data_IF_500666125898
#
_entry.id   IF_500666125898
#
_cell.length_a   1.000
_cell.length_b   1.000
_cell.length_c   1.000
_cell.angle_alpha   90.00
_cell.angle_beta   90.00
_cell.angle_gamma   90.00
#
_symmetry.space_group_name_H-M   'P 1'
#
loop_
_entity.id
_entity.type
_entity.pdbx_description
1 polymer ?
#
# COMPACT_ATOMS: atom_id res chain seq x y z
N UNK A 1 -19.19 -2.79 9.36
CA UNK A 1 -17.92 -2.52 10.00
C UNK A 1 -17.48 -1.54 10.17
N UNK A 2 -17.17 -0.51 11.50
CA UNK A 2 -16.92 0.55 11.44
C UNK A 2 -15.61 1.01 11.28
N UNK A 3 -15.39 1.99 10.39
CA UNK A 3 -13.38 1.95 10.02
C UNK A 3 -13.02 2.66 11.37
N UNK A 4 -14.12 3.21 12.69
CA UNK A 4 -12.81 3.55 13.54
C UNK A 4 -11.99 3.16 14.33
N UNK A 5 -11.48 1.84 13.41
CA UNK A 5 -9.44 1.67 14.02
C UNK A 5 -9.15 2.66 13.76
N UNK A 6 -9.33 3.09 12.77
CA UNK A 6 -8.03 4.15 11.61
C UNK A 6 -8.24 5.81 12.27
N UNK A 7 -9.17 5.98 12.79
CA UNK A 7 -9.54 7.21 13.28
C UNK A 7 -9.68 7.20 14.96
N UNK A 8 -8.85 8.91 15.10
CA UNK A 8 -8.64 9.41 16.66
C UNK A 8 -9.75 9.04 17.01
N UNK A 9 -9.58 8.53 18.21
CA UNK A 9 -11.25 8.31 19.24
C UNK A 9 -11.63 10.00 19.38
N UNK A 10 -12.86 10.27 19.09
CA UNK A 10 -12.94 11.37 20.04
C UNK A 10 -13.44 10.85 21.22
N UNK A 11 -12.76 11.72 22.64
CA UNK A 11 -12.83 12.07 23.83
C UNK A 11 -13.52 11.03 24.53
N UNK A 12 -13.03 10.18 25.62
CA UNK A 12 -13.64 9.09 26.08
C UNK A 12 -15.08 9.14 26.73
N UNK A 13 -16.52 8.97 26.43
CA UNK A 13 -17.27 8.64 27.26
C UNK A 13 -17.32 7.60 28.47
N UNK A 14 -17.18 7.91 29.50
CA UNK A 14 -17.07 6.60 30.70
C UNK A 14 -17.71 5.53 30.66
N UNK A 15 -16.92 4.09 30.45
CA UNK A 15 -18.18 3.18 31.10
C UNK A 15 -18.93 2.31 30.63
N UNK A 16 -18.13 1.03 30.14
CA UNK A 16 -19.37 0.25 30.29
C UNK A 16 -18.57 -1.59 30.49
N UNK A 17 -18.75 -2.09 31.55
CA UNK A 17 -18.07 -4.05 31.80
C UNK A 17 -18.41 -5.03 31.07
N UNK A 18 -17.89 -5.46 30.57
CA UNK A 18 -17.92 -7.17 30.79
C UNK A 18 -18.20 -7.48 29.21
N UNK A 19 -17.18 -8.55 28.88
CA UNK A 19 -17.08 -10.40 28.69
C UNK A 19 -15.96 -10.53 28.63
N UNK A 20 -15.64 -11.78 29.42
CA UNK A 20 -14.12 -12.82 29.41
C UNK A 20 -14.60 -13.91 28.81
N UNK A 21 -13.76 -14.00 27.41
CA UNK A 21 -13.62 -15.05 26.49
C UNK A 21 -12.55 -15.26 26.83
N UNK A 22 -11.42 -16.37 26.53
CA UNK A 22 -10.74 -17.61 26.84
C UNK A 22 -9.59 -17.40 25.88
N UNK A 23 -8.57 -16.47 26.09
CA UNK A 23 -7.09 -17.33 26.28
C UNK A 23 -6.33 -18.03 25.38
N UNK A 24 -6.13 -17.35 23.97
CA UNK A 24 -5.15 -17.08 23.66
C UNK A 24 -4.98 -16.52 22.21
N UNK A 25 -5.43 -15.33 22.19
CA UNK A 25 -5.72 -13.99 21.08
C UNK A 25 -5.63 -12.98 21.44
N UNK A 26 -4.65 -12.51 22.83
CA UNK A 26 -4.77 -10.64 22.97
C UNK A 26 -3.86 -10.30 21.83
N UNK A 27 -4.45 -9.48 20.81
CA UNK A 27 -4.99 -8.69 20.26
C UNK A 27 -3.97 -7.43 19.92
N UNK A 28 -2.65 -8.35 19.84
CA UNK A 28 -1.40 -7.63 19.28
C UNK A 28 -1.32 -7.22 17.98
N UNK A 29 -2.08 -5.96 17.55
CA UNK A 29 -2.23 -5.28 16.22
C UNK A 29 -0.59 -4.27 16.61
N UNK A 30 0.11 -4.40 15.47
CA UNK A 30 1.07 -3.75 15.28
C UNK A 30 0.39 -2.07 15.58
N UNK A 31 1.19 -0.90 15.89
CA UNK A 31 0.40 0.60 15.97
C UNK A 31 0.25 0.91 14.64
N UNK A 32 -1.12 1.15 14.30
CA UNK A 32 -1.25 1.80 12.89
C UNK A 32 -1.52 2.76 12.65
N UNK A 33 -1.37 3.67 12.09
CA UNK A 33 -1.76 4.85 11.68
C UNK A 33 -3.00 5.24 11.81
N UNK A 34 -3.04 6.65 13.07
CA UNK A 34 -4.28 6.69 13.11
C UNK A 34 -4.54 8.29 12.72
N UNK A 35 -5.13 8.68 11.68
CA UNK A 35 -5.34 9.55 10.42
C UNK A 35 -6.42 10.41 11.10
N UNK A 36 -5.98 11.74 11.52
CA UNK A 36 -7.21 13.16 11.30
C UNK A 36 -7.60 13.13 9.69
N UNK A 37 -9.20 14.02 9.75
CA UNK A 37 -9.56 14.24 8.29
C UNK A 37 -8.85 15.41 7.94
N UNK A 38 -8.17 16.06 8.81
CA UNK A 38 -7.44 17.49 8.41
C UNK A 38 -5.87 16.68 7.48
N UNK A 39 -5.49 15.63 7.97
CA UNK A 39 -4.56 14.69 7.75
C UNK A 39 -4.43 14.73 6.41
N UNK A 40 -5.48 13.29 6.04
CA UNK A 40 -6.01 12.88 5.06
C UNK A 40 -6.32 13.84 3.51
N UNK A 41 -6.75 15.41 3.61
CA UNK A 41 -7.19 15.97 3.21
C UNK A 41 -5.89 16.79 2.87
N UNK A 42 -4.99 16.74 3.72
CA UNK A 42 -3.35 17.87 3.25
C UNK A 42 -2.39 16.65 2.06
N UNK A 43 -2.75 15.36 1.94
CA UNK A 43 -2.28 14.57 0.61
C UNK A 43 -1.93 15.59 -0.14
N UNK A 44 -1.03 15.71 -1.00
CA UNK A 44 -0.06 16.22 -1.69
C UNK A 44 0.49 15.78 -2.94
N UNK A 45 0.49 15.41 -4.17
CA UNK A 45 1.50 14.60 -5.22
C UNK A 45 2.86 15.57 -5.18
N UNK A 46 3.87 15.22 -4.41
CA UNK A 46 5.03 15.53 -4.51
C UNK A 46 5.96 14.61 -5.44
N UNK A 47 6.95 15.21 -5.54
CA UNK A 47 8.46 14.64 -6.61
C UNK A 47 9.76 14.54 -6.25
N UNK A 48 10.38 13.39 -6.50
CA UNK A 48 11.63 13.24 -5.85
C UNK A 48 12.88 13.81 -6.87
N UNK A 49 13.57 14.61 -7.24
CA UNK A 49 14.17 14.70 -7.94
C UNK A 49 15.05 13.89 -8.30
N UNK A 50 15.59 13.26 -9.80
CA UNK A 50 16.52 12.14 -10.19
C UNK A 50 17.98 12.78 -9.69
N UNK A 51 18.45 12.54 -8.58
CA UNK A 51 20.17 13.37 -8.63
C UNK A 51 21.12 12.24 -8.85
N UNK A 52 20.87 10.92 -8.53
CA UNK A 52 21.93 9.86 -8.87
C UNK A 52 21.41 8.87 -10.53
N UNK A 53 22.18 8.49 -11.01
CA UNK A 53 21.71 7.46 -11.74
C UNK A 53 21.07 6.27 -11.05
N UNK A 54 21.47 5.81 -9.90
CA UNK A 54 20.27 4.88 -9.79
C UNK A 54 19.02 5.38 -9.54
N UNK A 55 18.50 7.02 -9.13
CA UNK A 55 17.54 7.44 -8.83
C UNK A 55 16.79 7.17 -10.25
N UNK A 56 17.96 7.40 -11.39
CA UNK A 56 17.09 7.72 -12.43
C UNK A 56 16.52 5.76 -13.38
N UNK A 57 17.12 5.24 -12.79
CA UNK A 57 17.21 3.72 -13.39
C UNK A 57 15.91 3.26 -12.29
N UNK A 58 15.47 3.89 -10.44
CA UNK A 58 14.58 3.13 -10.40
C UNK A 58 13.42 3.97 -10.54
N UNK A 59 13.16 4.83 -10.72
CA UNK A 59 12.53 5.66 -11.48
C UNK A 59 11.58 5.30 -12.65
N UNK A 60 12.77 5.36 -13.71
CA UNK A 60 12.23 4.51 -15.31
C UNK A 60 11.77 2.95 -14.80
N UNK A 61 12.42 1.92 -14.39
CA UNK A 61 11.97 1.04 -13.60
C UNK A 61 10.24 1.03 -13.29
N UNK A 62 10.18 1.76 -12.25
CA UNK A 62 8.27 2.28 -12.05
C UNK A 62 7.91 2.55 -13.12
N UNK A 63 8.23 3.39 -14.15
CA UNK A 63 7.29 4.05 -15.01
C UNK A 63 6.74 2.70 -16.20
N UNK A 64 8.16 1.86 -16.30
CA UNK A 64 8.07 0.81 -17.27
C UNK A 64 6.93 -0.28 -16.68
N UNK A 65 7.05 -0.53 -15.33
CA UNK A 65 6.22 -1.00 -14.37
C UNK A 65 4.72 -0.77 -14.80
N UNK A 66 4.55 0.23 -14.40
CA UNK A 66 3.25 0.68 -14.60
C UNK A 66 2.47 0.98 -15.71
N UNK A 67 3.22 1.07 -16.42
CA UNK A 67 2.84 1.09 -18.33
C UNK A 67 2.56 0.07 -18.32
N UNK A 68 3.54 -0.90 -18.38
CA UNK A 68 3.08 -2.31 -18.46
C UNK A 68 1.53 -3.00 -18.45
N UNK A 69 1.81 -2.55 -16.66
CA UNK A 69 0.32 -2.96 -16.10
C UNK A 69 -0.80 -2.41 -16.38
N UNK A 70 -0.87 -1.32 -16.31
CA UNK A 70 -2.09 -0.29 -16.70
C UNK A 70 -2.33 -0.66 -18.37
N UNK A 71 -1.82 -1.73 -19.43
CA UNK A 71 -1.91 -2.00 -20.39
C UNK A 71 -2.31 -3.25 -20.30
N UNK A 72 -1.55 -4.19 -19.76
CA UNK A 72 -2.24 -5.48 -19.24
C UNK A 72 -3.77 -5.54 -18.69
N UNK A 73 -4.04 -4.74 -17.69
CA UNK A 73 -5.03 -4.45 -16.44
C UNK A 73 -6.38 -3.92 -17.38
N UNK A 74 -6.00 -3.36 -18.44
CA UNK A 74 -6.93 -3.05 -19.69
C UNK A 74 -7.36 -1.41 -18.98
N UNK A 75 -6.47 -0.76 -17.72
CA UNK A 75 -6.61 0.49 -17.03
C UNK A 75 -6.46 1.79 -18.46
N UNK A 76 -5.64 1.42 -19.67
CA UNK A 76 -5.34 2.48 -20.22
C UNK A 76 -6.46 2.45 -21.04
N UNK A 77 -7.06 1.60 -21.51
CA UNK A 77 -8.20 1.60 -22.81
C UNK A 77 -9.28 2.21 -21.82
N UNK A 78 -9.58 1.99 -20.67
CA UNK A 78 -11.03 2.30 -19.65
C UNK A 78 -10.81 3.53 -19.45
N UNK A 79 -9.37 4.48 -19.64
CA UNK A 79 -9.16 5.30 -19.21
C UNK A 79 -9.58 6.14 -20.60
N UNK A 80 -8.88 5.81 -21.98
CA UNK A 80 -9.38 6.32 -23.10
C UNK A 80 -10.60 6.90 -23.25
N UNK A 81 -11.95 5.75 -22.97
CA UNK A 81 -13.05 5.93 -23.42
C UNK A 81 -13.56 5.83 -22.58
N UNK A 82 -13.35 6.66 -21.75
CA UNK A 82 -13.87 7.11 -20.40
C UNK A 82 -15.35 6.19 -18.91
N UNK A 83 -14.55 4.72 -19.32
CA UNK A 83 -15.63 3.65 -18.86
C UNK A 83 -14.97 3.12 -17.37
N UNK A 84 -14.03 3.81 -16.97
CA UNK A 84 -13.67 4.36 -15.48
C UNK A 84 -14.83 4.30 -14.13
N UNK A 85 -14.94 2.44 -13.68
CA UNK A 85 -15.92 2.72 -12.79
C UNK A 85 -15.12 2.05 -11.76
N UNK A 86 -15.51 2.24 -10.41
CA UNK A 86 -15.76 1.35 -9.32
C UNK A 86 -15.07 0.04 -9.28
N UNK A 87 -15.95 -0.84 -10.31
CA UNK A 87 -15.69 -2.08 -10.71
C UNK A 87 -14.67 -2.24 -11.45
N UNK A 88 -14.02 -1.55 -12.08
CA UNK A 88 -12.62 -1.69 -13.03
C UNK A 88 -11.57 -1.01 -11.40
N UNK A 89 -11.48 -0.11 -10.80
CA UNK A 89 -10.64 0.21 -9.99
C UNK A 89 -10.33 -0.66 -8.39
N UNK A 90 -11.31 -1.19 -7.99
CA UNK A 90 -11.26 -2.57 -6.96
C UNK A 90 -10.40 -3.57 -7.73
N UNK A 91 -10.59 -4.12 -8.84
CA UNK A 91 -9.56 -5.25 -8.55
C UNK A 91 -7.99 -4.67 -9.04
N UNK A 92 -8.13 -3.97 -9.86
CA UNK A 92 -6.78 -3.14 -9.84
C UNK A 92 -5.99 -2.55 -8.25
N UNK A 93 -6.56 -2.02 -7.29
CA UNK A 93 -6.28 -1.54 -6.02
C UNK A 93 -5.97 -2.70 -5.12
N UNK A 94 -6.62 -4.16 -5.24
CA UNK A 94 -6.57 -5.25 -4.95
C UNK A 94 -5.55 -6.12 -5.36
N UNK A 95 -4.90 -5.75 -6.48
CA UNK A 95 -3.88 -6.60 -7.30
C UNK A 95 -2.68 -5.66 -6.83
N UNK A 96 -2.35 -4.53 -6.87
CA UNK A 96 -0.95 -3.71 -6.54
C UNK A 96 -0.92 -3.91 -5.23
N UNK A 97 -1.40 -4.12 -4.11
CA UNK A 97 -1.53 -3.99 -2.38
C UNK A 97 -0.88 -5.65 -2.12
N UNK A 98 -1.52 -6.23 -2.97
CA UNK A 98 -0.93 -7.90 -3.09
C UNK A 98 0.85 -8.17 -3.18
N UNK A 99 1.14 -6.87 -3.97
CA UNK A 99 2.59 -6.18 -4.28
C UNK A 99 3.30 -5.62 -3.56
N UNK A 100 2.51 -4.32 -3.21
CA UNK A 100 3.13 -3.50 -2.55
C UNK A 100 3.15 -4.02 -0.99
N UNK A 101 3.09 -4.73 -0.17
CA UNK A 101 3.55 -5.16 1.22
C UNK A 101 5.06 -6.41 0.62
N UNK A 102 5.35 -6.46 -0.43
CA UNK A 102 6.47 -7.21 -0.57
C UNK A 102 7.59 -6.98 -0.23
N UNK A 103 8.47 -5.41 -0.94
CA UNK A 103 9.31 -4.89 -0.27
C UNK A 103 9.87 -4.80 1.06
N UNK A 104 8.22 -3.81 1.62
CA UNK A 104 9.05 -3.95 3.60
C UNK A 104 9.50 -5.57 4.07
N UNK A 105 8.76 -6.32 3.63
CA UNK A 105 9.03 -7.66 4.25
C UNK A 105 10.39 -8.19 3.78
N UNK A 106 10.40 -8.18 2.51
CA UNK A 106 12.16 -8.59 1.89
C UNK A 106 13.18 -7.70 2.43
N UNK A 107 12.88 -6.01 2.52
CA UNK A 107 14.00 -5.35 3.17
C UNK A 107 14.11 -5.53 4.52
N UNK A 108 12.98 -5.44 5.62
CA UNK A 108 13.12 -6.33 6.86
C UNK A 108 13.82 -7.74 6.84
N UNK A 109 13.12 -8.40 5.94
CA UNK A 109 13.99 -10.03 6.71
C UNK A 109 15.60 -10.36 6.44
N UNK A 110 16.08 -9.08 5.06
CA UNK A 110 17.45 -8.91 4.81
C UNK A 110 18.01 -8.30 5.88
N UNK A 111 17.69 -7.40 5.83
CA UNK A 111 18.15 -6.39 7.25
C UNK A 111 18.22 -7.26 8.26
N UNK A 112 17.01 -8.34 9.04
CA UNK A 112 17.16 -8.80 10.06
C UNK A 112 18.45 -9.80 10.32
N UNK A 113 18.16 -10.45 8.85
CA UNK A 113 19.41 -11.50 9.04
C UNK A 113 21.35 -10.96 8.87
N UNK A 114 21.15 -9.51 8.04
CA UNK A 114 22.63 -9.13 8.46
C UNK A 114 22.80 -8.85 9.83
N UNK A 115 21.48 -7.94 10.56
CA UNK A 115 21.79 -8.08 12.12
C UNK A 115 22.01 -9.14 13.00
N UNK A 116 21.37 -10.36 13.09
CA UNK A 116 22.00 -11.55 13.28
C UNK A 116 23.30 -12.19 13.24
N UNK A 117 23.77 -12.11 11.31
CA UNK A 117 25.19 -12.76 11.20
C UNK A 117 26.13 -11.85 12.13
N UNK A 118 25.92 -10.36 11.58
CA UNK A 118 26.91 -9.00 12.55
C UNK A 118 26.85 -8.90 14.09
N UNK A 119 26.02 -9.52 14.30
CA UNK A 119 25.79 -9.43 16.21
C UNK A 119 25.51 -7.45 15.96
N UNK A 120 25.14 -6.84 15.19
CA UNK A 120 25.13 -5.70 15.27
C UNK A 120 23.39 -4.72 15.52
N UNK A 121 23.49 -3.77 15.95
CA UNK A 121 22.01 -3.18 16.39
C UNK A 121 21.19 -2.60 15.01
N UNK A 122 20.12 -3.11 14.79
CA UNK A 122 19.86 -2.41 13.04
C UNK A 122 19.53 -0.66 13.18
N UNK A 123 19.17 -0.12 14.63
CA UNK A 123 18.64 1.06 14.68
C UNK A 123 16.90 1.36 14.46
N UNK A 124 16.39 0.46 14.51
CA UNK A 124 14.45 0.95 14.52
C UNK A 124 13.84 -0.12 12.78
N UNK A 125 14.93 -0.20 11.38
CA UNK A 125 14.24 -0.01 10.39
C UNK A 125 13.90 -1.64 10.13
N UNK A 126 14.17 -2.52 10.75
CA UNK A 126 13.43 -3.85 10.83
C UNK A 126 11.96 -3.95 10.95
N UNK A 127 11.37 -2.94 12.06
CA UNK A 127 10.24 -2.54 12.45
C UNK A 127 9.56 -1.57 11.62
N UNK A 128 10.31 -0.44 11.39
CA UNK A 128 9.32 0.20 10.02
C UNK A 128 9.34 -0.53 9.07
N UNK A 129 10.25 -1.05 8.65
CA UNK A 129 9.81 -1.87 6.87
C UNK A 129 8.96 -2.95 7.19
N UNK A 130 8.56 -3.51 8.33
CA UNK A 130 7.37 -4.58 8.73
C UNK A 130 6.25 -3.96 9.28
N UNK A 131 6.06 -3.07 9.78
CA UNK A 131 5.04 -2.33 9.88
C UNK A 131 4.89 -1.46 8.46
N UNK A 132 5.84 -1.09 7.66
CA UNK A 132 5.10 -0.71 6.36
C UNK A 132 4.62 -1.83 5.25
N UNK A 133 5.09 -2.76 5.48
CA UNK A 133 4.14 -4.11 4.68
C UNK A 133 3.43 -4.78 5.56
N UNK A 134 3.12 -4.85 7.08
CA UNK A 134 1.75 -4.77 7.39
C UNK A 134 0.33 -3.87 6.72
N UNK A 135 1.01 -2.57 6.71
CA UNK A 135 0.64 -1.52 6.74
C UNK A 135 -0.58 -1.68 5.31
N UNK A 136 0.38 -2.23 4.08
CA UNK A 136 0.12 -2.96 2.54
C UNK A 136 -1.10 -3.78 2.67
N UNK A 137 -0.38 -4.85 3.86
CA UNK A 137 -1.46 -5.81 3.98
C UNK A 137 -2.85 -5.30 4.34
N UNK A 138 -3.06 -4.86 5.18
CA UNK A 138 -3.98 -4.55 5.82
C UNK A 138 -5.16 -2.98 4.78
N UNK A 139 -4.48 -2.76 3.95
CA UNK A 139 -4.96 -1.97 2.42
C UNK A 139 -5.77 -3.02 1.38
N UNK A 140 -5.05 -4.21 1.37
CA UNK A 140 -5.32 -5.39 0.78
C UNK A 140 -7.12 -6.30 1.09
N UNK A 141 -6.74 -6.10 2.59
CA UNK A 141 -7.55 -6.61 3.50
C UNK A 141 -9.11 -6.28 3.60
N UNK A 142 -8.66 -4.65 3.65
CA UNK A 142 -9.76 -3.80 3.53
C UNK A 142 -10.45 -3.68 2.04
N UNK A 143 -9.66 -3.68 0.72
CA UNK A 143 -9.87 -3.62 -0.26
C UNK A 143 -11.07 -5.17 -0.67
N UNK A 144 -10.69 -6.08 -0.16
CA UNK A 144 -11.18 -7.61 -0.06
C UNK A 144 -12.63 -7.63 0.55
N UNK A 145 -12.94 -6.67 1.48
CA UNK A 145 -14.19 -6.27 2.12
C UNK A 145 -15.32 -5.84 0.94
N UNK A 146 -15.10 -5.00 0.31
CA UNK A 146 -15.45 -4.57 -1.19
C UNK A 146 -15.66 -5.23 -2.16
N UNK A 147 -14.81 -6.28 -2.41
CA UNK A 147 -14.62 -7.31 -4.08
C UNK A 147 -13.98 -8.08 -3.52
N UNK A 148 -14.59 -9.19 -3.59
CA UNK A 148 -13.55 -10.66 -3.70
C UNK A 148 -13.22 -11.20 -5.04
N UNK A 149 -11.81 -11.52 -5.36
CA UNK A 149 -11.58 -11.78 -6.75
C UNK A 149 -11.64 -13.09 -7.02
N UNK A 150 -11.85 -13.43 -8.28
CA UNK A 150 -12.07 -14.93 -8.62
C UNK A 150 -10.75 -15.69 -8.91
N UNK A 151 -10.91 -17.10 -8.85
CA UNK A 151 -9.35 -17.87 -9.15
C UNK A 151 -8.72 -17.35 -10.16
N UNK A 152 -9.33 -17.49 -10.94
CA UNK A 152 -8.13 -16.58 -12.18
C UNK A 152 -7.21 -16.01 -11.59
N UNK A 153 -7.57 -14.72 -11.03
CA UNK A 153 -7.17 -13.37 -10.42
C UNK A 153 -6.09 -13.75 -8.91
N UNK A 154 -6.51 -14.87 -8.59
CA UNK A 154 -5.33 -15.85 -7.24
C UNK A 154 -4.57 -16.00 -7.91
N UNK A 155 -4.58 -17.03 -9.02
CA UNK A 155 -3.22 -17.83 -9.90
C UNK A 155 -2.27 -16.47 -10.61
N UNK A 156 -2.66 -15.26 -11.10
CA UNK A 156 -1.99 -14.19 -11.64
C UNK A 156 -1.51 -13.21 -10.40
N UNK A 157 -1.98 -13.35 -9.31
CA UNK A 157 -1.39 -12.96 -8.16
C UNK A 157 -0.05 -14.05 -7.82
N UNK A 158 -0.45 -14.69 -7.85
CA UNK A 158 0.36 -16.32 -7.03
C UNK A 158 2.00 -15.80 -8.40
N UNK A 159 1.54 -15.96 -9.18
CA UNK A 159 2.25 -16.03 -10.71
C UNK A 159 3.01 -14.68 -10.52
N UNK A 160 2.45 -13.34 -10.38
CA UNK A 160 3.38 -12.32 -10.13
C UNK A 160 4.05 -12.07 -9.31
N UNK A 161 3.67 -12.60 -7.45
CA UNK A 161 4.49 -12.67 -6.61
C UNK A 161 5.63 -13.52 -6.47
N UNK A 162 5.07 -14.59 -7.24
CA UNK A 162 6.57 -15.84 -7.91
C UNK A 162 8.01 -14.96 -8.31
N UNK A 163 7.31 -14.34 -9.39
CA UNK A 163 8.33 -13.24 -9.82
C UNK A 163 8.46 -12.09 -9.68
N UNK A 164 7.94 -11.36 -8.69
CA UNK A 164 8.82 -9.79 -7.92
C UNK A 164 9.41 -10.24 -6.88
N UNK A 165 8.93 -10.96 -6.06
CA UNK A 165 9.77 -11.82 -4.99
C UNK A 165 10.96 -12.13 -4.85
N UNK A 166 11.21 -12.68 -6.60
CA UNK A 166 12.41 -13.27 -6.67
C UNK A 166 13.21 -12.42 -7.38
N UNK A 167 12.38 -11.70 -7.72
CA UNK A 167 13.81 -10.47 -8.76
C UNK A 167 13.90 -9.61 -7.77
N UNK A 168 13.34 -9.12 -6.58
CA UNK A 168 13.38 -7.61 -5.84
C UNK A 168 14.13 -8.59 -4.47
N UNK A 169 13.98 -9.79 -4.11
CA UNK A 169 15.05 -10.06 -3.26
C UNK A 169 16.34 -10.19 -3.80
N UNK A 170 16.69 -10.36 -5.24
CA UNK A 170 18.10 -10.48 -5.77
C UNK A 170 18.17 -9.18 -5.56
N UNK A 171 17.54 -8.05 -6.27
CA UNK A 171 18.07 -6.13 -6.47
C UNK A 171 18.37 -5.85 -4.81
N UNK A 172 17.63 -6.77 -3.95
CA UNK A 172 17.98 -5.88 -2.39
C UNK A 172 19.50 -6.14 -2.21
N UNK A 173 19.81 -7.30 -2.40
CA UNK A 173 20.81 -7.98 -2.31
C UNK A 173 22.62 -7.47 -2.82
N UNK A 174 22.08 -7.17 -4.63
CA UNK A 174 22.33 -6.13 -5.28
C UNK A 174 22.71 -4.53 -4.72
N UNK A 175 21.78 -3.82 -4.82
CA UNK A 175 21.26 -2.49 -4.09
C UNK A 175 19.96 -2.81 -3.39
N UNK A 176 20.08 -2.54 -1.92
CA UNK A 176 19.18 -1.75 -1.17
C UNK A 176 19.05 -0.09 -1.22
N UNK A 177 19.52 0.82 -1.87
CA UNK A 177 20.05 1.73 -2.21
C UNK A 177 18.85 1.80 -3.58
N UNK A 178 19.00 1.04 -4.37
CA UNK A 178 17.99 1.25 -5.52
C UNK A 178 16.61 0.68 -5.40
N UNK A 179 16.56 -0.29 -4.01
CA UNK A 179 15.14 -1.00 -3.84
C UNK A 179 14.65 0.19 -3.73
N UNK A 180 15.14 1.21 -2.36
CA UNK A 180 14.52 1.87 -1.65
C UNK A 180 13.63 3.31 -2.53
N UNK A 181 14.42 3.70 -3.46
CA UNK A 181 14.54 4.64 -4.28
C UNK A 181 13.07 4.17 -5.11
N UNK A 182 12.94 2.69 -5.75
CA UNK A 182 12.26 2.05 -6.17
C UNK A 182 11.22 2.10 -5.65
N UNK A 183 9.97 1.87 -4.55
CA UNK A 183 9.32 1.92 -2.89
C UNK A 183 9.25 3.03 -3.49
N UNK A 184 10.16 4.18 -3.17
CA UNK A 184 9.56 5.56 -2.80
C UNK A 184 8.91 5.83 -4.01
N UNK A 185 9.26 5.79 -5.47
CA UNK A 185 8.97 6.38 -6.77
C UNK A 185 7.64 5.51 -6.93
N UNK A 186 7.08 4.37 -6.48
CA UNK A 186 6.09 3.52 -6.80
C UNK A 186 4.86 4.15 -5.78
N UNK A 187 5.13 4.53 -4.14
CA UNK A 187 4.53 5.52 -3.62
C UNK A 187 3.89 6.87 -3.81
N UNK A 188 4.80 7.48 -4.37
CA UNK A 188 4.48 9.07 -5.69
C UNK A 188 3.47 8.24 -6.51
N UNK A 189 3.60 7.10 -7.51
CA UNK A 189 2.68 6.78 -8.37
C UNK A 189 1.15 6.35 -7.72
N UNK A 190 1.51 5.77 -6.49
CA UNK A 190 0.17 5.85 -5.63
C UNK A 190 -0.41 6.63 -5.40
N UNK A 191 0.07 7.36 -4.64
CA UNK A 191 -0.68 8.90 -4.36
C UNK A 191 -1.23 9.78 -5.48
N UNK A 192 -0.47 9.68 -6.89
CA UNK A 192 -1.40 10.14 -8.33
C UNK A 192 -2.38 8.89 -8.18
N UNK A 193 -2.20 8.14 -8.86
CA UNK A 193 -3.58 7.34 -8.74
C UNK A 193 -4.96 7.38 -7.79
N UNK A 194 -4.78 7.39 -6.42
CA UNK A 194 -5.52 7.30 -5.14
C UNK A 194 -6.19 8.77 -5.42
N UNK A 195 -5.65 10.04 -5.65
CA UNK A 195 -6.07 11.10 -5.80
C UNK A 195 -6.97 11.34 -7.40
N UNK A 196 -6.33 10.89 -8.07
CA UNK A 196 -7.20 10.41 -9.36
C UNK A 196 -7.98 9.53 -9.29
N UNK A 197 -8.14 8.61 -8.61
CA UNK A 197 -9.39 7.91 -8.42
C UNK A 197 -10.76 8.38 -7.35
N UNK A 198 -10.23 9.50 -6.61
CA UNK A 198 -11.14 10.09 -5.70
C UNK A 198 -12.11 11.23 -6.36
N UNK A 199 -11.26 11.67 -7.67
CA UNK A 199 -12.12 13.06 -8.57
C UNK A 199 -12.88 11.88 -9.76
N UNK A 200 -12.49 10.85 -9.99
CA UNK A 200 -13.63 10.43 -10.80
C UNK A 200 -14.68 10.20 -10.20
N UNK A 201 -14.07 9.31 -8.88
CA UNK A 201 -15.66 8.87 -8.52
C UNK A 201 -16.46 10.00 -7.42
N UNK A 202 -15.95 11.07 -7.10
CA UNK A 202 -16.75 12.36 -6.81
C UNK A 202 -17.46 12.70 -7.77
N UNK A 203 -17.35 12.67 -8.91
CA UNK A 203 -17.86 12.85 -10.04
C UNK A 203 -18.78 12.48 -10.61
N UNK A 204 -18.90 11.13 -10.33
CA UNK A 204 -20.04 9.50 -10.40
C UNK A 204 -21.15 9.67 -9.43
N UNK A 205 -22.26 9.91 -9.58
CA UNK A 205 -23.28 9.76 -8.25
C UNK A 205 -23.95 8.24 -8.38
N UNK A 206 -23.01 7.75 -8.48
CA UNK A 206 -23.86 6.09 -8.10
C UNK A 206 -23.70 5.62 -6.72
N UNK A 207 -24.31 4.95 -6.14
CA UNK A 207 -24.70 4.89 -4.90
C UNK A 207 -23.70 3.36 -4.25
N UNK A 208 -22.84 4.05 -3.03
CA UNK A 208 -21.46 3.09 -2.68
C UNK A 208 -20.64 3.83 -2.59
N UNK A 209 -20.19 4.95 -3.02
CA UNK A 209 -19.05 5.75 -3.01
C UNK A 209 -18.52 6.40 -1.61
N UNK A 210 -18.70 5.99 -0.69
CA UNK A 210 -18.38 6.41 0.53
C UNK A 210 -17.55 5.68 1.01
N UNK A 211 -17.53 4.11 0.76
CA UNK A 211 -16.76 3.38 1.39
C UNK A 211 -15.24 2.97 0.81
N UNK A 212 -16.11 2.84 -0.82
CA UNK A 212 -14.20 2.72 -0.98
C UNK A 212 -13.48 4.82 -1.61
N UNK A 213 -13.88 5.34 -1.25
CA UNK A 213 -14.10 7.15 -0.67
C UNK A 213 -12.92 6.70 0.14
N UNK A 214 -13.25 6.22 1.40
CA UNK A 214 -12.68 6.53 2.88
C UNK A 214 -11.47 5.66 2.02
N UNK A 215 -11.53 4.19 1.60
CA UNK A 215 -10.25 3.75 1.35
C UNK A 215 -9.28 4.09 1.19
N UNK A 216 -9.59 5.03 -0.49
CA UNK A 216 -8.91 5.49 -1.15
C UNK A 216 -8.20 6.89 -0.69
N UNK A 217 -8.57 7.70 0.31
CA UNK A 217 -8.13 8.34 1.47
C UNK A 217 -6.91 8.14 2.39
N UNK A 218 -7.46 6.86 2.70
CA UNK A 218 -6.79 6.12 3.67
C UNK A 218 -5.18 5.87 2.95
N UNK A 219 -5.63 5.13 1.87
CA UNK A 219 -4.31 4.63 0.88
C UNK A 219 -3.24 5.57 0.22
N UNK A 220 -4.14 6.95 0.47
CA UNK A 220 -2.84 8.15 -0.47
C UNK A 220 -2.40 8.64 0.64
N UNK A 221 -3.14 8.35 2.31
CA UNK A 221 -1.75 9.30 3.57
C UNK A 221 -1.17 8.47 3.85
N UNK A 222 -1.05 7.01 3.65
CA UNK A 222 -0.23 5.66 4.12
C UNK A 222 0.64 5.99 2.57
N UNK A 223 0.83 6.16 2.03
CA UNK A 223 1.41 6.51 0.29
C UNK A 223 2.21 6.93 0.91
N UNK A 224 1.78 8.51 0.97
CA UNK A 224 2.66 9.89 1.40
C UNK A 224 3.81 9.76 2.28
N UNK A 225 2.87 9.26 3.33
CA UNK A 225 3.82 8.56 4.65
C UNK A 225 5.22 8.06 4.53
N UNK A 226 4.96 7.01 3.73
CA UNK A 226 5.92 6.53 3.20
C UNK A 226 6.96 6.62 2.42
N UNK A 227 6.05 8.45 1.31
CA UNK A 227 7.54 9.17 0.32
C UNK A 227 8.17 9.86 1.38
N UNK A 228 8.00 10.21 2.39
CA UNK A 228 8.66 11.44 3.26
C UNK A 228 9.68 10.74 4.38
N UNK A 229 9.87 9.40 4.31
CA UNK A 229 10.60 8.49 4.80
C UNK A 229 11.84 8.54 4.20
#
# INVERSE_FOLDING_TARGET
>A
MSLDHFRKPSQPSAGTTGHQEDGWCDGYTLPHPVWSEEELNSVQITHTPLEKPVDTAAYYSVQMLRTGFDLLSGYSWGKRFGTLDEKMWLPRIIYLETVAGVPGMIGAMVRHLKSLRCMTRDHGWIHTLLEEAENERMHLLTALELRRPGPLFKIAVIGTQGVFVSMFWIAYFLSPRFCHKFVGYLEEEAVKTYTHCIEVLSKQPTRGCGRIQNLLRLLSATADCLVMQ
#
